data_IF_789344100141
#
_entry.id   IF_789344100141
#
_cell.length_a   1.000
_cell.length_b   1.000
_cell.length_c   1.000
_cell.angle_alpha   90.00
_cell.angle_beta   90.00
_cell.angle_gamma   90.00
#
_symmetry.space_group_name_H-M   'P 1'
#
loop_
_entity.id
_entity.type
_entity.pdbx_description
1 polymer ?
#
# COMPACT_ATOMS: atom_id res chain seq x y z
N UNK A 1 6.29 -22.56 40.44
CA UNK A 1 6.51 -21.31 40.05
C UNK A 1 7.47 -21.43 38.42
N UNK A 2 6.70 -20.42 37.98
CA UNK A 2 7.79 -20.61 36.42
C UNK A 2 8.71 -19.52 37.14
N UNK A 3 10.19 -19.99 36.38
CA UNK A 3 10.91 -19.17 36.24
C UNK A 3 10.73 -17.74 35.51
N UNK A 4 10.69 -16.86 35.89
CA UNK A 4 11.10 -15.87 35.34
C UNK A 4 12.30 -15.75 34.52
N UNK A 5 12.30 -16.10 33.11
CA UNK A 5 13.17 -17.01 31.99
C UNK A 5 14.73 -15.75 31.39
N UNK A 6 14.73 -14.51 33.11
CA UNK A 6 15.40 -13.27 32.66
C UNK A 6 14.60 -12.43 31.16
N UNK A 7 13.76 -12.65 30.60
CA UNK A 7 13.27 -11.91 30.04
C UNK A 7 13.04 -10.28 30.60
N UNK A 8 13.19 -9.36 30.17
CA UNK A 8 12.90 -7.89 29.92
C UNK A 8 12.26 -6.97 28.61
N UNK A 9 11.82 -6.13 28.84
CA UNK A 9 11.00 -5.02 28.15
C UNK A 9 10.40 -5.24 27.15
N UNK A 10 10.35 -5.54 25.80
CA UNK A 10 9.68 -6.00 24.70
C UNK A 10 9.97 -8.06 25.14
N UNK A 11 10.87 -8.73 24.80
CA UNK A 11 10.51 -9.96 25.18
C UNK A 11 9.51 -10.87 25.97
N UNK A 12 9.86 -9.39 27.57
CA UNK A 12 8.99 -10.35 28.23
C UNK A 12 7.45 -10.16 28.12
N UNK A 13 7.25 -8.87 27.84
CA UNK A 13 6.00 -8.10 26.71
C UNK A 13 5.20 -9.60 25.87
N UNK A 14 6.40 -9.87 24.45
CA UNK A 14 6.09 -10.83 23.59
C UNK A 14 5.57 -12.11 24.68
N UNK A 15 6.44 -12.38 25.12
CA UNK A 15 6.23 -13.80 26.08
C UNK A 15 4.96 -13.84 27.25
N UNK A 16 4.53 -12.77 27.35
CA UNK A 16 2.91 -12.65 28.19
C UNK A 16 2.21 -12.77 27.45
N UNK A 17 2.39 -11.91 26.22
CA UNK A 17 1.07 -12.00 24.64
C UNK A 17 1.04 -13.13 23.92
N UNK A 18 1.93 -14.34 24.19
CA UNK A 18 1.80 -15.31 23.64
C UNK A 18 1.37 -16.47 24.42
N UNK A 19 1.50 -16.04 25.74
CA UNK A 19 0.67 -16.76 26.84
C UNK A 19 -0.89 -16.78 27.32
N UNK A 20 -1.02 -14.96 26.87
CA UNK A 20 -2.18 -14.57 27.38
C UNK A 20 -2.82 -13.55 26.10
N UNK A 21 -3.49 -14.43 24.71
CA UNK A 21 -4.07 -13.62 23.75
C UNK A 21 -4.83 -12.77 23.79
N UNK A 22 -5.56 -12.75 24.84
CA UNK A 22 -6.32 -11.48 25.26
C UNK A 22 -5.80 -9.83 25.44
N UNK A 23 -4.00 -10.09 26.15
CA UNK A 23 -3.13 -9.09 26.11
C UNK A 23 -2.63 -8.82 24.67
N UNK A 24 -2.81 -9.30 23.73
CA UNK A 24 -2.39 -8.86 22.60
C UNK A 24 -2.92 -7.66 22.20
N UNK A 25 -2.48 -6.53 22.51
CA UNK A 25 -3.11 -5.14 22.41
C UNK A 25 -1.88 -4.01 21.70
N UNK A 26 -1.80 -4.00 20.58
CA UNK A 26 -1.31 -3.09 19.99
C UNK A 26 -1.95 -2.08 19.57
N UNK A 27 -0.72 -0.74 19.19
CA UNK A 27 -1.37 0.41 18.54
C UNK A 27 -1.72 0.59 16.91
N UNK A 28 -3.41 0.83 16.75
CA UNK A 28 -3.81 0.39 15.31
C UNK A 28 -3.12 1.61 14.37
N UNK A 29 -2.57 2.79 15.00
CA UNK A 29 -2.17 3.81 13.89
C UNK A 29 -2.69 4.14 12.68
N UNK A 30 -3.85 4.27 12.92
CA UNK A 30 -5.09 4.54 11.87
C UNK A 30 -5.35 5.77 11.39
N UNK A 31 -4.74 6.92 11.93
CA UNK A 31 -4.51 8.48 11.73
C UNK A 31 -3.33 8.18 10.39
N UNK A 32 -2.17 7.31 10.52
CA UNK A 32 -0.97 7.16 10.35
C UNK A 32 -1.52 6.39 8.65
N UNK A 33 -2.52 5.35 8.45
CA UNK A 33 -2.83 4.42 8.12
C UNK A 33 -3.74 5.24 7.19
N UNK A 34 -4.53 5.98 7.38
CA UNK A 34 -5.46 6.81 6.56
C UNK A 34 -4.39 8.32 5.85
N UNK A 35 -3.48 8.69 6.17
CA UNK A 35 -2.26 9.35 5.69
C UNK A 35 -2.09 8.60 4.95
N UNK A 36 -1.25 7.18 4.89
CA UNK A 36 -0.74 6.64 3.72
C UNK A 36 -1.81 6.39 2.73
N UNK A 37 -2.82 6.41 2.69
CA UNK A 37 -4.02 5.97 1.75
C UNK A 37 -3.89 7.23 0.99
N UNK A 38 -4.34 8.16 1.84
CA UNK A 38 -4.39 9.42 1.22
C UNK A 38 -3.35 9.95 0.42
N UNK A 39 -2.07 9.88 0.52
CA UNK A 39 -0.85 10.33 -0.19
C UNK A 39 -0.76 8.89 -1.39
N UNK A 40 -1.00 7.63 -1.46
CA UNK A 40 -1.30 7.00 -2.46
C UNK A 40 -2.05 7.44 -3.56
N UNK A 41 -3.42 7.75 -2.67
CA UNK A 41 -4.40 8.64 -4.01
C UNK A 41 -4.13 9.59 -4.78
N UNK A 42 -3.11 10.62 -3.84
CA UNK A 42 -2.62 11.76 -4.40
C UNK A 42 -1.72 11.35 -5.21
N UNK A 43 -0.86 10.11 -5.36
CA UNK A 43 0.56 9.75 -6.29
C UNK A 43 -0.51 9.18 -7.43
N UNK A 44 -1.69 8.57 -7.31
CA UNK A 44 -1.95 8.11 -8.44
C UNK A 44 -3.07 8.64 -9.13
N UNK A 45 -3.55 10.46 -9.02
CA UNK A 45 -4.14 10.93 -9.54
C UNK A 45 -3.53 11.66 -10.20
N UNK A 46 -1.84 11.89 -9.93
CA UNK A 46 -0.79 12.79 -10.55
C UNK A 46 -0.40 11.84 -11.70
N UNK A 47 -0.36 10.38 -11.50
CA UNK A 47 0.11 9.19 -12.53
C UNK A 47 -0.85 9.20 -13.83
N UNK A 48 -2.20 9.33 -13.13
CA UNK A 48 -3.19 8.82 -14.30
C UNK A 48 -2.95 10.49 -15.54
N UNK A 49 -2.99 11.34 -14.49
CA UNK A 49 -2.57 13.14 -15.21
C UNK A 49 -1.60 12.85 -16.32
N UNK A 50 -0.74 12.14 -15.79
CA UNK A 50 0.63 12.16 -16.73
C UNK A 50 0.43 11.34 -17.58
N UNK A 51 -0.21 10.17 -17.60
CA UNK A 51 -0.72 9.26 -18.54
C UNK A 51 -1.60 10.00 -19.58
N UNK A 52 -2.33 10.52 -18.98
CA UNK A 52 -3.61 11.32 -19.98
C UNK A 52 -2.62 12.20 -20.57
N UNK A 53 -1.41 13.41 -20.55
CA UNK A 53 -0.73 13.90 -21.29
C UNK A 53 0.29 13.43 -22.41
N UNK A 54 0.85 11.73 -21.94
CA UNK A 54 1.78 11.41 -22.74
C UNK A 54 0.92 10.47 -23.55
N UNK A 55 -0.37 10.17 -23.72
CA UNK A 55 -1.24 9.57 -24.37
C UNK A 55 -2.11 10.53 -25.41
N UNK A 56 -2.13 12.22 -24.61
CA UNK A 56 -2.42 13.16 -25.90
C UNK A 56 -1.34 13.37 -26.75
N UNK A 57 0.14 12.94 -26.54
CA UNK A 57 1.48 14.15 -27.32
C UNK A 57 1.26 12.47 -28.22
N UNK A 58 1.41 11.24 -28.13
CA UNK A 58 1.55 10.26 -28.46
C UNK A 58 0.61 10.58 -29.82
N UNK A 59 -1.06 10.52 -29.52
CA UNK A 59 -2.26 10.81 -30.78
C UNK A 59 -1.77 11.85 -31.56
N UNK A 60 -0.61 12.87 -31.16
CA UNK A 60 -0.66 13.94 -31.80
C UNK A 60 0.97 14.06 -32.54
N UNK A 61 2.17 12.65 -32.63
CA UNK A 61 2.86 12.72 -32.87
C UNK A 61 2.93 11.86 -34.41
N UNK A 62 3.62 12.37 -34.98
CA UNK A 62 3.89 11.90 -36.35
C UNK A 62 4.46 10.29 -36.17
N UNK A 63 4.45 9.63 -35.40
CA UNK A 63 4.91 8.30 -35.62
C UNK A 63 3.85 7.47 -35.85
N UNK A 64 3.79 6.38 -36.57
CA UNK A 64 2.67 6.01 -36.79
C UNK A 64 1.96 5.20 -35.75
N UNK A 65 2.78 4.34 -35.44
CA UNK A 65 3.40 3.39 -33.97
C UNK A 65 2.05 4.04 -33.22
N UNK A 66 3.00 5.04 -32.57
CA UNK A 66 2.08 5.70 -31.28
C UNK A 66 1.26 6.25 -30.85
N UNK A 67 0.63 6.80 -32.89
CA UNK A 67 -0.93 7.01 -32.55
C UNK A 67 -1.98 6.09 -32.42
N UNK A 68 -1.19 4.74 -32.42
CA UNK A 68 -2.04 3.65 -32.24
C UNK A 68 -1.89 2.29 -31.21
N UNK A 69 -0.91 3.01 -30.73
CA UNK A 69 -0.13 1.82 -29.21
C UNK A 69 -0.81 1.77 -27.99
N UNK A 70 -1.41 2.72 -27.99
CA UNK A 70 -2.78 3.09 -27.10
C UNK A 70 -4.21 1.87 -26.73
N UNK A 71 -4.57 1.63 -28.47
CA UNK A 71 -5.30 0.83 -28.27
C UNK A 71 -5.10 -0.69 -28.65
N UNK A 72 -3.01 -0.95 -28.59
CA UNK A 72 -2.84 -2.07 -29.26
C UNK A 72 -1.90 -3.09 -27.98
N UNK A 73 -1.93 -3.40 -26.93
CA UNK A 73 -0.82 -4.12 -25.85
C UNK A 73 0.36 -4.70 -26.08
N UNK A 74 -0.09 -5.46 -27.72
CA UNK A 74 1.49 -5.91 -27.89
C UNK A 74 2.45 -4.88 -28.46
N UNK A 75 1.70 -3.61 -29.19
CA UNK A 75 2.75 -2.41 -29.95
C UNK A 75 3.25 -1.62 -28.45
N UNK A 76 2.26 -1.49 -27.49
CA UNK A 76 2.35 -0.68 -25.97
C UNK A 76 3.54 -1.53 -25.45
N UNK A 77 3.70 -2.73 -25.11
CA UNK A 77 4.92 -3.38 -24.41
C UNK A 77 5.92 -3.60 -25.14
N UNK A 78 6.00 -3.69 -26.54
CA UNK A 78 6.83 -3.74 -27.41
C UNK A 78 7.79 -2.74 -27.31
N UNK A 79 6.84 -1.73 -27.45
CA UNK A 79 7.42 -0.12 -27.23
C UNK A 79 8.99 0.18 -26.63
N UNK A 80 9.15 -1.31 -25.61
CA UNK A 80 10.11 -0.66 -24.70
C UNK A 80 11.34 -1.53 -25.55
N UNK A 81 11.43 -2.02 -27.04
CA UNK A 81 12.30 -2.26 -27.43
C UNK A 81 13.03 -0.88 -28.54
N UNK A 82 12.09 -0.38 -28.37
CA UNK A 82 12.03 1.00 -30.00
C UNK A 82 12.30 2.33 -28.70
N UNK A 83 12.60 2.03 -27.78
CA UNK A 83 12.94 3.06 -26.93
C UNK A 83 11.75 4.40 -26.26
N UNK A 84 10.72 3.87 -27.02
CA UNK A 84 9.29 4.53 -27.15
C UNK A 84 8.37 3.50 -25.63
N UNK A 85 8.90 4.06 -24.87
CA UNK A 85 7.58 2.93 -23.65
C UNK A 85 7.45 3.77 -22.42
N UNK A 86 7.33 5.46 -23.03
CA UNK A 86 7.16 6.17 -21.75
C UNK A 86 5.43 6.28 -21.40
N UNK A 87 4.79 5.70 -22.03
CA UNK A 87 2.92 5.55 -21.77
C UNK A 87 3.21 3.71 -21.23
N UNK A 88 3.92 2.97 -21.65
CA UNK A 88 4.09 1.59 -20.71
C UNK A 88 4.61 1.77 -19.89
N UNK A 89 5.54 2.46 -19.34
CA UNK A 89 6.34 2.52 -18.04
C UNK A 89 5.13 3.43 -17.13
N UNK A 90 4.54 4.26 -17.76
CA UNK A 90 3.29 4.88 -16.90
C UNK A 90 2.41 4.18 -16.31
N UNK A 91 2.18 3.18 -17.55
CA UNK A 91 0.96 2.19 -16.90
C UNK A 91 1.38 1.33 -16.02
N UNK A 92 2.60 0.80 -16.01
CA UNK A 92 3.40 -0.29 -15.40
C UNK A 92 3.48 0.29 -13.77
N UNK A 93 3.54 1.81 -13.30
CA UNK A 93 4.02 2.48 -12.21
C UNK A 93 2.38 2.32 -11.68
N UNK A 94 1.44 3.19 -12.27
CA UNK A 94 -0.22 3.16 -12.21
C UNK A 94 -0.55 1.93 -11.68
N UNK A 95 0.21 0.27 -12.24
CA UNK A 95 -0.52 -0.55 -11.60
C UNK A 95 0.17 -1.26 -10.53
N UNK A 96 1.50 -0.84 -9.93
CA UNK A 96 2.40 -0.90 -8.89
C UNK A 96 1.15 -0.32 -7.89
N UNK A 97 1.17 1.02 -7.89
CA UNK A 97 0.68 1.91 -6.73
C UNK A 97 -0.81 1.59 -6.65
N UNK A 98 -1.83 0.61 -7.57
CA UNK A 98 -3.10 0.59 -7.55
C UNK A 98 -3.26 -0.98 -6.55
N UNK A 99 -2.07 -1.75 -6.97
CA UNK A 99 -2.19 -2.63 -6.31
C UNK A 99 -1.58 -2.55 -4.48
N UNK A 100 -0.84 -1.66 -4.06
CA UNK A 100 -0.34 -0.74 -3.18
C UNK A 100 -1.98 -0.43 -2.33
N UNK A 101 -2.48 0.60 -3.25
CA UNK A 101 -3.88 1.25 -2.69
C UNK A 101 -4.86 0.54 -1.74
N UNK A 102 -4.76 -0.37 -2.95
CA UNK A 102 -5.85 -1.68 -2.72
C UNK A 102 -5.91 -2.59 -1.12
N UNK A 103 -4.37 -3.31 -1.23
CA UNK A 103 -3.65 -3.96 -0.04
C UNK A 103 -3.56 -3.03 1.38
N UNK A 104 -3.70 -1.50 1.10
CA UNK A 104 -3.60 -0.92 1.85
C UNK A 104 -5.17 -0.59 2.48
N UNK A 105 -5.96 -0.30 1.56
CA UNK A 105 -7.50 -0.15 1.90
C UNK A 105 -7.77 -1.11 2.49
N UNK A 106 -7.98 -2.36 1.74
CA UNK A 106 -8.73 -3.96 2.56
C UNK A 106 -7.77 -4.25 3.98
N UNK A 107 -6.25 -3.77 4.20
CA UNK A 107 -5.73 -4.03 5.29
C UNK A 107 -6.21 -2.77 6.50
N UNK A 108 -6.45 -1.42 6.16
CA UNK A 108 -7.31 -0.60 6.87
C UNK A 108 -8.44 -0.64 7.30
N UNK A 109 -10.02 -1.05 6.26
CA UNK A 109 -10.41 -2.01 6.37
C UNK A 109 -11.01 -3.09 7.59
N UNK A 110 -10.15 -3.87 7.17
CA UNK A 110 -10.11 -5.38 8.41
C UNK A 110 -9.73 -4.69 9.48
N UNK A 111 -8.34 -3.32 9.64
CA UNK A 111 -8.09 -3.17 11.24
C UNK A 111 -9.41 -2.16 11.85
N UNK A 112 -10.09 -1.44 10.79
CA UNK A 112 -11.07 -1.11 11.45
C UNK A 112 -12.35 -1.67 12.19
N UNK A 113 -12.23 -3.20 11.71
CA UNK A 113 -13.21 -3.69 12.51
C UNK A 113 -13.26 -3.89 13.78
N UNK A 114 -11.47 -3.97 13.77
CA UNK A 114 -11.12 -5.32 15.13
C UNK A 114 -11.62 -4.27 16.32
N UNK A 115 -12.39 -5.18 17.29
CA UNK A 115 -12.45 -4.42 18.57
C UNK A 115 -11.72 -3.66 19.68
N UNK A 116 -11.88 -2.79 20.27
CA UNK A 116 -11.01 -1.83 21.02
C UNK A 116 -11.00 -2.86 22.05
N UNK A 117 -9.81 -3.02 22.75
CA UNK A 117 -9.49 -3.66 24.16
C UNK A 117 -10.21 -2.80 25.23
N UNK A 118 -10.83 -3.76 26.15
CA UNK A 118 -11.61 -3.16 27.33
C UNK A 118 -10.02 -2.41 28.31
N UNK A 119 -11.04 -1.03 29.15
CA UNK A 119 -10.00 -0.32 30.24
C UNK A 119 -9.27 -1.31 31.06
N UNK A 120 -10.06 -2.25 31.33
CA UNK A 120 -9.24 -3.27 32.51
C UNK A 120 -8.15 -3.85 32.02
N UNK A 121 -7.73 -4.41 30.69
CA UNK A 121 -6.85 -4.96 29.98
C UNK A 121 -5.44 -3.85 29.92
N UNK A 122 -6.37 -2.92 29.10
CA UNK A 122 -5.23 -1.73 29.09
C UNK A 122 -4.45 -1.17 30.33
N UNK A 123 -5.15 -1.27 31.47
CA UNK A 123 -4.80 -0.70 32.70
C UNK A 123 -3.43 -2.20 33.58
N UNK A 124 -4.11 -3.54 32.58
CA UNK A 124 -3.37 -4.48 33.44
C UNK A 124 -2.13 -4.04 32.94
N UNK A 125 -1.99 -3.84 31.40
CA UNK A 125 -0.17 -3.52 30.73
C UNK A 125 0.51 -2.68 31.15
N UNK A 126 -0.55 -1.30 32.12
CA UNK A 126 0.38 0.00 32.15
C UNK A 126 1.32 -0.29 33.73
N UNK A 127 0.63 -1.44 34.80
CA UNK A 127 1.37 -1.47 35.81
C UNK A 127 2.21 -2.62 35.60
#
# INVERSE_FOLDING_TARGET
MAVLDGREGYAKMAYLMSRHPEFGIFRSFDELNYQNLLYIQAELTHLEQELKEISHRDKLSEHPIRQIQTRHWQLLKDSQQDGHDEQFRKIMQIRTSLKEYYEALLQQQRLSCLKKPTKYKINFLRD
#
